data_IF_486356421346
#
_entry.id   IF_486356421346
#
_cell.length_a   1.000
_cell.length_b   1.000
_cell.length_c   1.000
_cell.angle_alpha   90.00
_cell.angle_beta   90.00
_cell.angle_gamma   90.00
#
_symmetry.space_group_name_H-M   'P 1'
#
loop_
_entity.id
_entity.type
_entity.pdbx_description
1 polymer ?
#
# COMPACT_ATOMS: atom_id res chain seq x y z
N UNK A 1 0.88 -11.57 8.24
CA UNK A 1 -0.24 -12.26 7.22
C UNK A 1 -0.36 -13.93 7.74
N UNK A 2 -1.06 -14.73 7.75
CA UNK A 2 -1.00 -16.17 7.81
C UNK A 2 -1.24 -16.70 6.33
N UNK A 3 -0.19 -16.71 5.50
CA UNK A 3 0.14 -17.55 4.48
C UNK A 3 -0.36 -19.32 4.45
N UNK A 4 -1.47 -19.58 3.65
CA UNK A 4 -1.26 -20.78 3.39
C UNK A 4 -1.01 -21.29 2.14
N UNK A 5 -1.05 -22.44 1.74
CA UNK A 5 -0.44 -22.93 0.48
C UNK A 5 -1.81 -23.41 -0.47
N UNK A 6 -2.25 -22.87 -2.13
CA UNK A 6 -3.27 -22.90 -2.78
C UNK A 6 -3.01 -24.15 -3.03
N UNK A 7 -2.14 -24.51 -3.52
CA UNK A 7 -2.00 -26.27 -3.90
C UNK A 7 -2.54 -27.65 -3.16
N UNK A 8 -2.34 -27.52 -2.14
CA UNK A 8 -2.61 -28.14 -1.03
C UNK A 8 -4.55 -27.84 -0.40
N UNK A 9 -4.91 -26.32 -1.02
CA UNK A 9 -6.13 -25.74 -0.02
C UNK A 9 -7.43 -26.66 -0.40
N UNK A 10 -7.92 -26.88 0.28
CA UNK A 10 -9.53 -27.34 0.14
C UNK A 10 -10.41 -26.47 0.86
N UNK A 11 -11.36 -26.32 0.26
CA UNK A 11 -13.19 -25.55 0.69
C UNK A 11 -12.82 -24.04 0.10
N UNK A 12 -13.60 -23.38 0.30
CA UNK A 12 -14.45 -22.06 0.07
C UNK A 12 -13.14 -20.83 0.48
N UNK A 13 -12.42 -20.21 -0.71
CA UNK A 13 -12.18 -19.00 -0.80
C UNK A 13 -12.63 -18.48 -1.63
N UNK A 14 -11.95 -16.89 -1.05
CA UNK A 14 -12.50 -15.14 -1.63
C UNK A 14 -11.37 -14.74 -2.37
N UNK A 15 -11.56 -13.86 -3.50
CA UNK A 15 -10.75 -13.43 -4.48
C UNK A 15 -11.09 -11.96 -4.42
N UNK A 16 -10.06 -11.29 -4.24
CA UNK A 16 -9.76 -9.19 -3.84
C UNK A 16 -9.03 -8.90 -5.25
N UNK A 17 -9.43 -7.82 -5.65
CA UNK A 17 -8.84 -7.32 -6.80
C UNK A 17 -8.65 -6.06 -6.52
N UNK A 18 -7.90 -5.56 -6.26
CA UNK A 18 -7.71 -3.74 -6.24
C UNK A 18 -6.86 -3.48 -6.80
N UNK A 19 -7.77 -2.49 -8.26
CA UNK A 19 -7.05 -2.14 -9.82
C UNK A 19 -6.84 -0.49 -9.33
N UNK A 20 -5.53 -0.44 -8.93
CA UNK A 20 -4.88 1.37 -9.01
C UNK A 20 -4.98 1.31 -10.58
N UNK A 21 -4.53 3.11 -10.62
CA UNK A 21 -4.20 3.55 -11.72
C UNK A 21 -2.92 2.85 -12.52
N UNK A 22 -1.95 2.72 -11.78
CA UNK A 22 -0.55 2.23 -12.02
C UNK A 22 -0.72 0.97 -11.92
N UNK A 23 -0.96 -0.17 -10.24
CA UNK A 23 -0.69 -0.89 -10.04
C UNK A 23 -1.92 -2.16 -9.65
N UNK A 24 -1.68 -3.27 -10.39
CA UNK A 24 -3.27 -3.82 -10.08
C UNK A 24 -2.56 -4.63 -8.76
N UNK A 25 -2.86 -5.07 -7.95
CA UNK A 25 -2.94 -6.39 -7.03
C UNK A 25 -4.28 -7.20 -6.53
N UNK A 26 -4.12 -8.51 -6.39
CA UNK A 26 -4.81 -9.76 -6.49
C UNK A 26 -4.39 -10.65 -5.39
N UNK A 27 -5.21 -10.94 -4.25
CA UNK A 27 -5.25 -11.14 -3.48
C UNK A 27 -6.70 -12.98 -3.41
N UNK A 28 -6.57 -14.29 -3.08
CA UNK A 28 -7.01 -14.91 -2.74
C UNK A 28 -6.84 -15.86 -1.32
N UNK A 29 -7.92 -15.62 -0.76
CA UNK A 29 -7.93 -15.92 0.67
C UNK A 29 -8.72 -16.88 1.18
N UNK A 30 -7.96 -18.01 2.24
CA UNK A 30 -8.95 -18.94 2.60
C UNK A 30 -10.11 -18.94 3.59
N UNK A 31 -11.06 -19.73 4.00
CA UNK A 31 -12.16 -19.07 4.65
C UNK A 31 -11.46 -19.06 6.53
N UNK A 32 -10.51 -19.40 6.94
CA UNK A 32 -9.77 -19.09 7.44
C UNK A 32 -8.71 -17.99 7.73
N UNK A 33 -9.17 -16.65 6.68
CA UNK A 33 -8.44 -15.24 6.69
C UNK A 33 -6.97 -15.94 6.20
N UNK A 34 -6.10 -16.99 5.96
CA UNK A 34 -4.85 -17.42 5.37
C UNK A 34 -4.99 -16.94 3.52
N UNK A 35 -3.72 -16.10 3.22
CA UNK A 35 -3.53 -15.68 2.04
C UNK A 35 -3.12 -16.84 1.54
N UNK A 36 -3.49 -17.65 0.12
CA UNK A 36 -3.47 -18.64 -0.62
C UNK A 36 -2.15 -18.09 -1.69
N UNK A 37 -2.95 -16.99 -2.22
CA UNK A 37 -2.03 -16.53 -3.76
C UNK A 37 -2.22 -14.79 -3.35
N UNK A 38 -0.96 -14.04 -3.94
CA UNK A 38 -0.74 -12.98 -3.99
C UNK A 38 -0.20 -12.34 -5.17
N UNK A 39 -0.44 -11.74 -6.27
CA UNK A 39 0.12 -10.65 -6.99
C UNK A 39 0.27 -9.07 -7.11
N UNK A 40 1.18 -8.89 -7.66
CA UNK A 40 1.41 -7.03 -7.76
C UNK A 40 1.78 -6.82 -8.77
N UNK A 41 1.59 -6.18 -9.59
CA UNK A 41 1.80 -5.91 -10.93
C UNK A 41 1.93 -4.73 -11.25
N UNK A 42 2.60 -4.23 -11.38
CA UNK A 42 2.23 -2.68 -12.81
C UNK A 42 1.17 -2.90 -13.87
N UNK A 43 0.42 -2.18 -13.93
CA UNK A 43 -0.39 -2.58 -14.94
C UNK A 43 -0.19 -1.74 -16.59
N UNK A 44 0.61 -0.93 -16.22
CA UNK A 44 0.76 -0.21 -17.61
C UNK A 44 -0.41 0.08 -18.44
N UNK A 45 -1.07 0.75 -17.59
CA UNK A 45 -2.53 1.31 -18.13
C UNK A 45 -3.50 0.17 -18.70
N UNK A 46 -3.24 -0.87 -18.46
CA UNK A 46 -4.25 -2.15 -18.75
C UNK A 46 -4.76 -2.86 -17.47
N UNK A 47 -5.06 -2.41 -16.33
CA UNK A 47 -6.06 -2.92 -15.13
C UNK A 47 -6.44 -4.40 -15.67
N UNK A 48 -7.69 -4.51 -16.54
CA UNK A 48 -8.28 -5.24 -16.82
C UNK A 48 -7.88 -6.94 -17.43
N UNK A 49 -6.65 -6.08 -18.45
CA UNK A 49 -5.87 -7.79 -18.50
C UNK A 49 -4.63 -7.83 -18.46
N UNK A 50 -4.06 -7.12 -16.98
CA UNK A 50 -3.33 -7.45 -15.66
C UNK A 50 -4.20 -8.28 -14.92
N UNK A 51 -5.48 -8.03 -14.85
CA UNK A 51 -5.78 -8.80 -13.69
C UNK A 51 -6.86 -10.29 -14.25
N UNK A 52 -6.86 -10.67 -16.24
CA UNK A 52 -6.62 -11.23 -17.12
C UNK A 52 -5.85 -12.55 -16.57
N UNK A 53 -4.95 -12.07 -17.01
CA UNK A 53 -3.67 -13.18 -17.11
C UNK A 53 -3.36 -13.42 -14.90
N UNK A 54 -3.67 -13.04 -14.34
CA UNK A 54 -3.15 -13.44 -12.98
C UNK A 54 -4.44 -14.77 -12.50
N UNK A 55 -6.02 -14.46 -12.64
CA UNK A 55 -6.51 -15.24 -12.46
C UNK A 55 -6.88 -16.49 -13.42
N UNK A 56 -6.63 -16.23 -14.28
CA UNK A 56 -6.15 -17.31 -15.23
C UNK A 56 -5.00 -18.17 -14.31
N UNK A 57 -3.68 -17.99 -14.71
CA UNK A 57 -2.92 -18.35 -13.50
C UNK A 57 -3.58 -18.90 -11.92
N UNK A 58 -4.53 -18.24 -11.29
CA UNK A 58 -5.09 -18.70 -10.20
C UNK A 58 -5.51 -20.33 -10.63
N UNK A 59 -6.73 -19.89 -11.65
CA UNK A 59 -7.67 -21.02 -11.95
C UNK A 59 -6.70 -22.12 -12.73
N UNK A 60 -5.40 -22.09 -13.06
CA UNK A 60 -4.26 -23.08 -13.30
C UNK A 60 -3.80 -23.44 -12.15
N UNK A 61 -4.07 -23.43 -10.82
CA UNK A 61 -3.31 -23.67 -9.33
C UNK A 61 -4.05 -24.32 -9.09
N UNK A 62 -5.34 -23.77 -8.93
CA UNK A 62 -6.76 -23.97 -8.14
C UNK A 62 -6.87 -25.59 -7.85
N UNK A 63 -6.47 -26.14 -6.56
CA UNK A 63 -6.86 -27.60 -6.14
C UNK A 63 -8.76 -27.67 -6.83
N UNK A 64 -9.24 -29.15 -7.23
CA UNK A 64 -10.35 -29.26 -7.07
C UNK A 64 -11.46 -29.12 -6.42
N UNK A 65 -10.85 -28.97 -5.14
CA UNK A 65 -12.13 -28.97 -3.81
C UNK A 65 -11.53 -27.79 -3.48
N UNK A 66 -10.87 -26.40 -4.11
CA UNK A 66 -11.33 -25.31 -3.72
C UNK A 66 -12.32 -24.50 -4.99
N UNK A 67 -12.87 -23.81 -4.03
CA UNK A 67 -13.86 -22.62 -4.53
C UNK A 67 -13.78 -21.62 -4.37
N UNK A 68 -13.66 -20.76 -5.71
CA UNK A 68 -14.27 -19.24 -5.50
C UNK A 68 -15.48 -19.19 -5.17
N UNK A 69 -16.17 -18.38 -4.00
CA UNK A 69 -17.03 -18.50 -3.32
C UNK A 69 -17.89 -16.73 -3.46
N UNK A 70 -16.63 -16.01 -3.55
CA UNK A 70 -17.04 -14.43 -3.66
C UNK A 70 -15.92 -13.40 -4.39
N UNK A 71 -16.06 -12.82 -5.05
CA UNK A 71 -15.31 -12.01 -5.78
C UNK A 71 -15.45 -10.54 -5.29
N UNK A 72 -14.53 -9.71 -5.54
CA UNK A 72 -14.90 -8.24 -5.17
C UNK A 72 -13.73 -7.47 -5.93
N UNK A 73 -13.72 -6.46 -6.48
CA UNK A 73 -12.91 -5.30 -7.05
C UNK A 73 -12.95 -4.21 -6.44
N UNK A 74 -11.88 -3.46 -6.00
CA UNK A 74 -11.95 -2.19 -5.56
C UNK A 74 -10.78 -1.44 -6.45
N UNK A 75 -10.48 0.14 -5.90
CA UNK A 75 -9.29 0.54 -6.71
C UNK A 75 -10.61 1.53 -7.90
N UNK A 76 -9.18 2.50 -8.60
CA UNK A 76 -10.12 3.34 -9.38
C UNK A 76 -10.60 2.63 -10.84
N UNK A 77 -9.96 1.76 -10.93
CA UNK A 77 -10.87 0.17 -12.04
C UNK A 77 -11.67 -0.33 -11.49
N UNK A 78 -12.42 -0.10 -10.29
CA UNK A 78 -13.02 -1.27 -9.80
C UNK A 78 -14.37 -1.24 -10.58
N UNK A 79 -15.15 -0.33 -10.90
CA UNK A 79 -16.59 -0.72 -12.03
C UNK A 79 -16.51 -1.47 -13.10
N UNK A 80 -15.13 -1.41 -14.01
CA UNK A 80 -14.54 -1.92 -14.90
C UNK A 80 -13.96 -2.93 -14.78
N UNK A 81 -13.54 -3.51 -13.56
CA UNK A 81 -13.57 -4.67 -13.49
C UNK A 81 -14.65 -5.89 -13.01
N UNK A 82 -15.61 -5.06 -12.14
CA UNK A 82 -16.55 -5.70 -11.68
C UNK A 82 -17.69 -6.24 -13.05
N UNK A 83 -17.63 -5.38 -13.82
CA UNK A 83 -18.43 -5.53 -15.08
C UNK A 83 -17.79 -6.40 -16.32
N UNK A 84 -16.60 -6.16 -15.98
CA UNK A 84 -15.95 -6.85 -17.62
C UNK A 84 -15.92 -8.82 -17.24
N UNK A 85 -15.21 -8.79 -15.68
CA UNK A 85 -15.02 -10.34 -15.07
C UNK A 85 -16.60 -10.58 -14.52
N UNK A 86 -17.24 -10.16 -14.36
CA UNK A 86 -18.75 -10.56 -13.27
C UNK A 86 -18.63 -10.85 -12.07
N UNK A 87 -17.80 -9.73 -11.39
CA UNK A 87 -17.03 -10.14 -10.46
C UNK A 87 -18.78 -9.75 -9.29
N UNK A 88 -18.73 -10.32 -8.18
CA UNK A 88 -20.61 -10.49 -7.47
C UNK A 88 -19.94 -9.06 -6.80
N UNK A 89 -18.72 -8.18 -6.06
CA UNK A 89 -19.15 -6.95 -5.48
C UNK A 89 -17.87 -6.10 -6.40
N UNK A 90 -18.04 -4.56 -6.08
CA UNK A 90 -17.37 -3.40 -6.33
C UNK A 90 -17.40 -2.96 -4.76
N UNK A 91 -16.17 -2.59 -4.02
CA UNK A 91 -15.99 -2.11 -2.83
C UNK A 91 -14.95 0.20 -2.93
N UNK A 92 -15.80 0.36 -2.64
CA UNK A 92 -15.23 1.87 -2.53
C UNK A 92 -14.00 1.51 -1.83
N UNK A 93 -12.85 2.02 -2.30
CA UNK A 93 -11.34 2.28 -1.85
C UNK A 93 -10.76 2.02 -0.18
N UNK A 94 -11.60 3.32 0.27
CA UNK A 94 -11.37 3.72 2.01
C UNK A 94 -12.60 2.45 2.66
N UNK A 95 -13.12 1.90 2.34
CA UNK A 95 -14.31 1.02 3.07
C UNK A 95 -13.09 -0.04 2.63
N UNK A 96 -13.05 -0.95 1.98
CA UNK A 96 -11.52 -1.70 1.87
C UNK A 96 -10.59 -1.90 2.49
N UNK A 97 -10.14 -0.96 2.44
CA UNK A 97 -8.77 -0.29 3.34
C UNK A 97 -9.11 -0.98 4.68
N UNK A 98 -10.79 0.08 5.21
CA UNK A 98 -10.85 0.17 6.90
C UNK A 98 -11.60 -1.55 6.91
N UNK A 99 -12.00 -2.40 6.42
CA UNK A 99 -12.44 -3.79 6.62
C UNK A 99 -11.03 -4.25 6.51
N UNK A 100 -9.98 -4.56 5.80
CA UNK A 100 -8.68 -4.95 5.76
C UNK A 100 -7.96 -4.75 7.25
N UNK A 101 -8.14 -3.37 7.65
CA UNK A 101 -7.51 -2.85 9.18
C UNK A 101 -8.39 -3.90 9.93
N UNK A 102 -9.55 -3.66 10.05
CA UNK A 102 -9.99 -4.10 11.48
C UNK A 102 -9.94 -6.26 11.33
N UNK A 103 -9.77 -6.42 10.31
CA UNK A 103 -9.28 -8.06 10.47
C UNK A 103 -8.14 -7.98 11.46
N UNK A 104 -7.59 -7.38 11.24
CA UNK A 104 -5.97 -7.44 11.99
C UNK A 104 -5.97 -6.84 13.29
N UNK A 105 -6.63 -5.38 13.38
CA UNK A 105 -7.04 -4.62 14.56
C UNK A 105 -8.51 -4.04 14.91
N UNK A 106 -9.46 -4.85 15.17
CA UNK A 106 -10.84 -4.62 15.65
C UNK A 106 -11.17 -2.97 15.98
N UNK A 107 -10.05 -3.04 17.10
CA UNK A 107 -10.12 -1.51 17.70
C UNK A 107 -9.01 -0.36 16.81
N UNK A 108 -9.27 -0.44 15.37
CA UNK A 108 -8.42 0.64 14.81
C UNK A 108 -9.13 1.64 14.86
N UNK A 109 -8.65 2.27 15.20
CA UNK A 109 -9.10 4.33 15.56
C UNK A 109 -8.62 5.09 14.32
N UNK A 110 -7.22 4.95 13.52
CA UNK A 110 -7.07 5.25 12.61
C UNK A 110 -6.32 4.45 11.62
N UNK A 111 -6.00 4.74 10.43
CA UNK A 111 -5.48 4.03 8.78
C UNK A 111 -4.98 5.05 8.11
N UNK A 112 -3.17 4.62 8.54
CA UNK A 112 -2.32 5.43 7.60
C UNK A 112 -2.30 4.90 6.02
N UNK A 113 -2.96 5.17 5.08
CA UNK A 113 -2.88 4.25 4.12
C UNK A 113 -1.50 5.21 3.00
N UNK A 114 -0.60 4.73 2.78
CA UNK A 114 0.99 5.41 1.93
C UNK A 114 1.11 4.07 0.56
N UNK A 115 0.47 4.81 -0.07
CA UNK A 115 0.53 4.62 -1.20
C UNK A 115 1.57 4.89 -2.43
N UNK A 116 1.57 4.42 -3.62
CA UNK A 116 2.70 4.87 -4.40
C UNK A 116 2.73 6.29 -5.22
N UNK A 117 1.33 6.95 -5.23
CA UNK A 117 0.95 8.41 -5.56
C UNK A 117 -0.02 9.03 -4.81
N UNK A 118 -0.80 8.59 -4.28
CA UNK A 118 -1.03 9.42 -2.83
C UNK A 118 -0.79 8.68 -0.91
N UNK A 119 -1.55 9.33 -0.40
CA UNK A 119 -1.17 9.07 0.66
C UNK A 119 -2.60 9.53 1.37
N UNK A 120 -3.61 8.32 2.25
CA UNK A 120 -4.85 8.58 2.76
C UNK A 120 -4.46 8.69 4.44
N UNK A 121 -5.09 8.94 5.16
CA UNK A 121 -5.91 9.19 6.83
C UNK A 121 -6.82 8.84 6.90
N UNK A 122 -7.52 7.94 7.69
CA UNK A 122 -8.98 7.42 7.31
C UNK A 122 -9.09 6.97 8.94
N UNK A 123 -10.01 7.80 9.40
CA UNK A 123 -10.36 8.25 11.03
C UNK A 123 -11.35 7.04 11.08
N UNK A 124 -11.03 6.15 11.98
CA UNK A 124 -12.35 5.28 12.51
C UNK A 124 -13.43 5.52 13.48
N UNK A 125 -14.54 6.01 13.59
CA UNK A 125 -15.20 5.99 14.74
C UNK A 125 -16.38 5.42 15.05
N UNK A 126 -16.51 4.81 15.94
CA UNK A 126 -17.99 3.54 16.47
C UNK A 126 -18.18 2.60 15.07
N UNK A 127 -17.05 1.85 14.85
CA UNK A 127 -16.83 0.98 13.77
C UNK A 127 -17.34 1.55 12.32
N UNK A 128 -17.01 2.58 12.03
CA UNK A 128 -17.32 3.24 10.22
C UNK A 128 -16.30 4.22 10.13
N UNK A 129 -15.97 4.66 9.19
CA UNK A 129 -15.42 5.37 8.56
C UNK A 129 -15.93 6.98 8.83
N UNK A 130 -15.37 7.67 9.38
CA UNK A 130 -16.00 9.23 10.10
C UNK A 130 -15.22 9.74 9.60
N UNK A 131 -13.68 9.87 8.71
CA UNK A 131 -13.56 10.50 8.33
C UNK A 131 -12.30 10.65 7.00
N UNK A 132 -11.84 11.06 5.83
CA UNK A 132 -11.00 11.16 5.05
C UNK A 132 -10.11 12.28 4.69
N UNK A 133 -8.71 11.90 4.82
CA UNK A 133 -8.05 13.14 4.51
C UNK A 133 -7.34 12.57 3.39
N UNK A 134 -7.08 13.10 2.59
CA UNK A 134 -6.45 12.45 1.15
C UNK A 134 -5.33 13.87 0.58
N UNK A 135 -4.05 13.02 0.30
CA UNK A 135 -3.22 13.69 -0.71
C UNK A 135 -2.62 13.35 -1.76
N UNK A 136 -3.23 13.90 -2.73
CA UNK A 136 -3.33 13.37 -4.39
C UNK A 136 -2.10 14.97 -4.98
N UNK A 137 -2.19 15.84 -4.48
CA UNK A 137 -1.31 16.75 -4.60
C UNK A 137 0.26 16.95 -4.61
N UNK A 138 0.80 16.06 -4.13
CA UNK A 138 2.18 15.66 -4.02
C UNK A 138 2.53 14.11 -3.51
N UNK A 139 3.68 13.89 -4.72
CA UNK A 139 4.14 12.86 -4.57
C UNK A 139 5.74 13.02 -3.77
N UNK A 140 6.07 13.73 -3.53
CA UNK A 140 7.02 14.17 -1.63
C UNK A 140 6.98 13.26 -0.85
N UNK A 141 4.87 12.97 -0.41
CA UNK A 141 4.81 12.00 0.16
C UNK A 141 4.61 10.97 0.75
N UNK A 142 4.68 10.09 -1.09
CA UNK A 142 4.18 8.96 -1.03
C UNK A 142 5.47 7.80 -1.40
N UNK A 143 5.46 6.68 -2.32
CA UNK A 143 5.94 5.88 -1.93
C UNK A 143 7.39 5.77 -3.09
N UNK A 144 6.23 6.40 -4.82
CA UNK A 144 6.90 6.72 -5.95
C UNK A 144 8.22 7.69 -5.87
N UNK A 145 8.11 8.75 -5.27
CA UNK A 145 9.53 9.59 -3.89
C UNK A 145 10.84 8.74 -3.72
N UNK A 146 10.31 7.51 -2.63
CA UNK A 146 11.55 6.64 -2.39
C UNK A 146 11.64 5.88 -3.34
N UNK A 147 11.09 5.45 -4.43
CA UNK A 147 11.17 5.02 -5.49
C UNK A 147 12.13 5.63 -6.32
N UNK A 148 11.91 6.77 -6.60
CA UNK A 148 12.83 7.42 -7.73
C UNK A 148 14.52 7.17 -7.05
N UNK A 149 14.22 7.68 -5.80
CA UNK A 149 15.72 7.63 -4.95
C UNK A 149 16.30 6.64 -4.90
N UNK A 150 15.51 5.23 -4.63
CA UNK A 150 16.35 4.32 -4.56
C UNK A 150 16.79 3.40 -6.01
N UNK A 151 15.94 4.10 -7.51
CA UNK A 151 16.60 3.88 -8.70
C UNK A 151 18.12 4.88 -9.09
N UNK A 152 18.38 6.03 -8.64
CA UNK A 152 18.99 7.00 -8.63
C UNK A 152 20.17 6.63 -8.18
N UNK A 153 20.06 5.54 -6.99
CA UNK A 153 20.96 5.23 -6.32
C UNK A 153 21.72 3.74 -6.81
N UNK A 154 20.91 2.70 -7.88
CA UNK A 154 21.43 2.02 -8.40
C UNK A 154 20.24 0.80 -7.24
N UNK A 155 19.57 0.63 -6.60
CA UNK A 155 18.85 0.30 -5.82
C UNK A 155 17.86 -0.30 -6.12
N UNK A 156 17.20 -1.68 -5.32
CA UNK A 156 15.79 -2.05 -5.74
C UNK A 156 14.80 -1.07 -3.99
N UNK A 157 13.73 -0.94 -4.34
CA UNK A 157 13.15 0.10 -3.43
C UNK A 157 13.18 -0.70 -1.74
N UNK A 158 13.26 -2.62 -1.97
CA UNK A 158 12.94 -3.16 -1.24
C UNK A 158 14.17 -3.43 -0.12
N UNK A 159 15.93 -3.38 -1.09
CA UNK A 159 17.05 -3.18 -0.58
C UNK A 159 17.54 -1.83 -0.19
N UNK A 160 17.02 -0.87 -0.66
CA UNK A 160 17.03 0.71 -0.58
C UNK A 160 15.86 0.95 0.79
N UNK A 161 14.92 0.43 1.60
CA UNK A 161 14.34 0.20 2.21
C UNK A 161 15.23 -0.50 3.79
N UNK A 162 15.39 -1.51 3.68
CA UNK A 162 16.46 -2.29 4.28
C UNK A 162 17.29 -1.62 4.42
N UNK A 163 18.36 -0.73 4.00
CA UNK A 163 19.40 -0.12 4.66
C UNK A 163 19.41 0.89 5.58
N UNK A 164 18.14 1.41 5.29
CA UNK A 164 17.21 2.78 6.55
C UNK A 164 17.66 1.78 7.67
N UNK A 165 17.72 0.30 8.24
CA UNK A 165 17.84 -0.22 9.69
C UNK A 165 18.77 0.24 9.92
N UNK A 166 19.74 0.26 8.79
CA UNK A 166 21.43 0.38 9.13
C UNK A 166 21.85 2.01 9.48
N UNK A 167 21.22 2.87 9.39
CA UNK A 167 21.60 4.11 9.52
C UNK A 167 21.70 4.56 10.86
N UNK A 168 23.06 5.22 11.23
CA UNK A 168 23.94 5.89 12.15
C UNK A 168 23.32 7.15 12.81
N UNK A 169 23.05 8.42 11.30
CA UNK A 169 23.03 9.17 11.08
C UNK A 169 22.03 9.77 10.51
N UNK A 170 20.77 9.58 10.27
CA UNK A 170 19.24 10.00 9.32
C UNK A 170 20.20 11.13 8.85
N UNK A 171 19.65 11.68 7.65
CA UNK A 171 19.74 13.14 7.31
C UNK A 171 18.27 13.55 7.65
N UNK A 172 18.62 14.84 7.47
CA UNK A 172 17.19 15.68 7.94
C UNK A 172 17.06 16.51 6.52
N UNK A 173 16.38 15.75 6.21
CA UNK A 173 15.52 16.25 4.78
C UNK A 173 14.44 17.91 5.02
N UNK A 174 14.02 17.47 6.45
CA UNK A 174 12.44 18.46 6.43
C UNK A 174 11.37 17.69 5.94
N UNK A 175 10.46 18.56 5.92
CA UNK A 175 8.75 18.45 5.32
C UNK A 175 8.68 19.16 3.80
N UNK A 176 9.57 19.27 3.02
CA UNK A 176 9.85 20.07 1.36
C UNK A 176 9.62 19.82 0.51
N UNK A 177 9.36 20.27 -0.56
CA UNK A 177 9.12 19.81 -2.58
C UNK A 177 9.94 18.96 -1.74
N UNK A 178 9.73 17.67 -3.32
CA UNK A 178 10.74 16.74 -3.83
C UNK A 178 11.73 17.49 -4.35
N UNK A 179 11.65 18.70 -5.25
CA UNK A 179 13.04 19.62 -5.86
C UNK A 179 13.81 19.84 -4.81
N UNK A 180 13.30 20.56 -3.74
CA UNK A 180 14.40 20.93 -2.68
C UNK A 180 15.22 19.67 -1.71
N UNK A 181 14.01 18.66 -1.67
CA UNK A 181 14.89 17.36 -1.04
C UNK A 181 15.84 16.85 -2.06
N UNK A 182 15.74 16.60 -3.46
CA UNK A 182 16.77 16.12 -4.32
C UNK A 182 18.50 17.39 -3.89
N UNK A 183 18.18 17.96 -4.22
CA UNK A 183 19.40 19.20 -3.81
C UNK A 183 19.86 18.43 -2.50
N UNK A 184 19.45 18.66 -1.45
CA UNK A 184 19.60 18.09 -0.11
C UNK A 184 20.28 16.67 -0.15
N UNK A 185 19.76 15.95 -0.92
CA UNK A 185 20.26 14.42 -0.82
C UNK A 185 21.30 14.60 -1.49
N UNK A 186 21.52 15.12 -2.74
CA UNK A 186 22.94 15.65 -3.47
C UNK A 186 24.10 16.49 -2.67
N UNK A 187 23.35 16.92 -1.86
CA UNK A 187 24.95 17.62 -0.91
C UNK A 187 25.06 16.47 -0.22
N UNK A 188 24.21 15.61 0.36
CA UNK A 188 24.46 15.26 1.64
C UNK A 188 25.13 13.84 1.19
N UNK A 189 25.44 13.56 -0.19
CA UNK A 189 26.29 12.68 -1.19
C UNK A 189 27.50 12.92 -0.71
N UNK A 190 27.31 14.68 -1.26
CA UNK A 190 29.11 15.14 -1.14
C UNK A 190 29.84 14.95 -0.13
N UNK A 191 28.89 15.82 0.84
CA UNK A 191 29.54 15.20 2.21
C UNK A 191 29.54 13.94 3.00
N UNK A 192 29.24 12.58 1.98
CA UNK A 192 29.81 11.78 2.91
C UNK A 192 28.73 10.61 3.49
N UNK A 193 27.74 11.59 3.26
CA UNK A 193 26.25 10.63 3.98
C UNK A 193 26.21 9.00 3.63
N UNK A 194 26.20 8.56 4.32
CA UNK A 194 25.68 6.58 3.81
C UNK A 194 24.30 6.40 2.86
N UNK A 195 24.58 5.60 2.05
CA UNK A 195 23.38 5.18 1.40
C UNK A 195 22.05 4.92 2.82
N UNK A 196 22.18 4.31 3.87
CA UNK A 196 21.48 4.09 5.37
C UNK A 196 20.87 5.63 5.52
N UNK A 197 21.81 6.54 6.03
CA UNK A 197 21.78 7.69 6.61
C UNK A 197 20.91 8.31 5.34
N UNK A 198 20.50 8.17 4.26
CA UNK A 198 19.81 9.08 3.11
C UNK A 198 18.40 8.49 3.06
N UNK A 199 18.51 6.64 2.77
CA UNK A 199 16.99 6.12 3.29
C UNK A 199 16.27 6.11 4.86
N UNK A 200 17.15 6.23 5.37
CA UNK A 200 16.30 6.74 6.93
C UNK A 200 15.89 8.14 6.56
N UNK A 201 16.53 9.41 6.40
CA UNK A 201 16.45 10.43 6.02
C UNK A 201 14.52 10.60 5.26
N UNK A 202 14.52 9.85 4.26
CA UNK A 202 13.80 9.89 2.85
C UNK A 202 12.70 9.33 4.08
N UNK A 203 12.50 8.06 4.51
CA UNK A 203 11.28 7.77 4.93
C UNK A 203 10.94 8.55 6.33
N UNK A 204 11.80 9.09 7.14
CA UNK A 204 11.54 10.06 7.96
C UNK A 204 10.68 11.41 7.25
N UNK A 205 11.42 12.01 6.42
CA UNK A 205 10.50 13.27 5.50
C UNK A 205 8.81 12.52 5.13
N UNK A 206 9.03 11.20 4.74
CA UNK A 206 7.58 11.06 4.13
C UNK A 206 6.72 10.95 5.39
N UNK A 207 6.88 10.57 6.17
CA UNK A 207 6.33 9.78 7.40
C UNK A 207 6.08 11.70 8.27
N UNK A 208 7.12 12.43 7.92
CA UNK A 208 6.59 14.35 8.47
C UNK A 208 5.68 14.44 7.64
N UNK A 209 5.85 14.73 6.20
CA UNK A 209 5.17 14.77 5.42
C UNK A 209 3.65 14.43 5.67
N UNK A 210 3.22 13.12 5.74
CA UNK A 210 2.16 12.94 6.12
C UNK A 210 1.60 13.60 7.51
N UNK A 211 1.98 13.46 8.41
CA UNK A 211 1.81 13.92 9.93
C UNK A 211 1.25 15.71 9.68
N UNK A 212 2.59 16.32 9.48
CA UNK A 212 2.23 17.19 9.36
C UNK A 212 1.67 18.16 8.43
N UNK A 213 1.52 17.75 7.06
CA UNK A 213 0.77 18.39 5.98
C UNK A 213 -0.11 17.84 5.46
N UNK A 214 -0.43 16.40 5.50
CA UNK A 214 -1.72 15.95 4.95
C UNK A 214 -3.00 15.89 6.35
N UNK A 215 -2.13 15.26 7.03
CA UNK A 215 -3.50 15.10 8.16
C UNK A 215 -3.22 16.48 9.26
N UNK A 216 -2.39 17.04 8.93
CA UNK A 216 -2.25 18.39 9.55
C UNK A 216 -2.15 18.51 11.40
N UNK A 217 -1.44 17.45 11.68
CA UNK A 217 -1.94 17.10 13.15
C UNK A 217 -0.94 17.74 14.13
N UNK A 218 -2.03 18.31 15.19
CA UNK A 218 -0.93 19.35 16.27
C UNK A 218 -0.93 18.63 17.62
N UNK A 219 -1.24 17.19 17.84
CA UNK A 219 -1.72 16.18 18.91
C UNK A 219 -1.14 15.10 18.24
N UNK A 220 -0.58 14.10 19.02
CA UNK A 220 -0.16 12.62 18.73
C UNK A 220 -1.64 11.78 18.96
N UNK A 221 -1.98 12.45 20.21
CA UNK A 221 -3.35 11.74 20.76
C UNK A 221 -4.45 11.62 19.71
N UNK A 222 -4.80 12.69 18.32
CA UNK A 222 -5.67 12.90 17.73
C UNK A 222 -5.82 11.62 16.45
N UNK A 223 -4.56 10.72 16.75
CA UNK A 223 -4.36 10.13 15.95
C UNK A 223 -5.35 8.96 16.26
N UNK A 224 -5.74 8.66 17.79
CA UNK A 224 -6.10 7.45 18.75
C UNK A 224 -5.21 6.53 18.93
N UNK A 225 -5.47 5.96 19.77
CA UNK A 225 -4.83 4.53 20.23
C UNK A 225 -4.43 3.17 19.13
N UNK A 226 -4.90 3.02 18.62
CA UNK A 226 -4.71 1.74 17.46
C UNK A 226 -4.60 2.46 15.97
N UNK A 227 -3.30 2.51 15.89
CA UNK A 227 -3.40 2.81 14.46
C UNK A 227 -2.36 2.15 13.52
N UNK A 228 -3.27 1.91 12.33
CA UNK A 228 -2.95 1.13 11.39
C UNK A 228 -2.09 1.50 10.70
N UNK A 229 -0.63 0.90 10.00
CA UNK A 229 0.08 1.78 8.70
C UNK A 229 0.20 0.57 7.49
N UNK A 230 -0.09 1.07 6.45
CA UNK A 230 -0.62 0.78 5.39
C UNK A 230 -0.07 0.81 4.05
N UNK A 231 0.17 0.16 2.93
CA UNK A 231 0.09 0.46 1.36
C UNK A 231 1.55 -0.13 1.19
N UNK A 232 2.17 0.06 -0.36
CA UNK A 232 3.22 -0.91 -0.91
C UNK A 232 3.68 -0.16 -1.78
#
# INVERSE_FOLDING_TARGET
VKTGDLSTYEGNCYLGIDAGSTTTKIALVGEDGSLLYSFYSNNNGSPLSTAIRSIKEIYEKLPANAHIVHSCSTGYGEALLKAALMLDDGEVETVAHYYAAAFFDPEVDCILDIGGQDMKCIKIKNQTVDSVQLNEACSSGCGSFIETFAKSLNFSVQDFAKEALFAKNPIDLGTRCTVFMNSKVKQAQKEGASVADISAGLAYSVIKNALFKVIKLSDASELGKNIVVQGG
#
